data_IF_704704109584
#
_entry.id   IF_704704109584
#
_cell.length_a   1.000
_cell.length_b   1.000
_cell.length_c   1.000
_cell.angle_alpha   90.00
_cell.angle_beta   90.00
_cell.angle_gamma   90.00
#
_symmetry.space_group_name_H-M   'P 1'
#
loop_
_entity.id
_entity.type
_entity.pdbx_description
1 polymer ?
#
# COMPACT_ATOMS: atom_id res chain seq x y z
N UNK A 1 20.60 11.75 4.96
CA UNK A 1 20.15 10.05 4.93
C UNK A 1 19.24 9.49 3.69
N UNK A 2 19.35 9.03 3.04
CA UNK A 2 18.62 7.96 1.89
C UNK A 2 18.58 7.18 2.10
N UNK A 3 17.54 6.43 1.39
CA UNK A 3 17.23 5.40 1.32
C UNK A 3 16.07 5.14 -0.44
N UNK A 4 16.00 3.81 -0.74
CA UNK A 4 15.28 3.47 -2.18
C UNK A 4 14.85 2.29 -1.94
N UNK A 5 13.12 2.26 -2.36
CA UNK A 5 13.01 1.03 -2.25
C UNK A 5 12.46 0.64 -3.99
N UNK A 6 12.10 -1.10 -4.54
CA UNK A 6 11.35 -0.72 -5.91
C UNK A 6 10.58 -1.76 -5.60
N UNK A 7 9.91 -2.26 -6.40
CA UNK A 7 8.93 -3.34 -6.65
C UNK A 7 9.77 -4.62 -7.61
N UNK A 8 10.54 -5.69 -7.10
CA UNK A 8 11.42 -6.23 -7.31
C UNK A 8 11.01 -8.51 -7.60
N UNK A 9 9.11 -8.03 -7.36
CA UNK A 9 8.78 -9.52 -8.16
C UNK A 9 8.83 -9.32 -9.14
N UNK A 10 9.05 -10.52 -10.19
CA UNK A 10 8.87 -10.46 -11.44
C UNK A 10 7.74 -10.80 -11.65
N UNK A 11 6.86 -11.14 -10.68
CA UNK A 11 5.23 -11.56 -10.99
C UNK A 11 4.07 -10.39 -10.85
N UNK A 12 4.78 -8.98 -9.84
CA UNK A 12 4.19 -7.80 -10.28
C UNK A 12 3.61 -7.24 -11.27
N UNK A 13 2.74 -7.17 -11.59
CA UNK A 13 2.32 -5.81 -12.76
C UNK A 13 3.21 -4.57 -12.73
N UNK A 14 3.67 -4.64 -11.63
CA UNK A 14 4.75 -2.94 -11.43
C UNK A 14 6.04 -3.62 -11.54
N UNK A 15 6.59 -4.73 -11.61
CA UNK A 15 7.82 -4.96 -11.40
C UNK A 15 8.76 -3.77 -12.21
N UNK A 16 9.81 -3.51 -11.21
CA UNK A 16 10.64 -1.86 -11.89
C UNK A 16 11.25 -2.43 -13.02
N UNK A 17 11.23 -3.41 -13.44
CA UNK A 17 11.99 -3.76 -14.47
C UNK A 17 11.29 -4.35 -15.87
N UNK A 18 10.00 -4.47 -15.28
CA UNK A 18 8.65 -4.63 -16.49
C UNK A 18 8.02 -3.79 -16.95
N UNK A 19 7.08 -3.97 -18.17
CA UNK A 19 6.76 -3.27 -19.23
C UNK A 19 6.52 -1.94 -18.76
N UNK A 20 6.41 -1.40 -17.86
CA UNK A 20 5.75 -0.40 -16.72
C UNK A 20 7.18 0.61 -17.25
N UNK A 21 8.05 -0.12 -16.87
CA UNK A 21 9.43 0.79 -16.59
C UNK A 21 9.81 1.08 -15.10
N UNK A 22 10.49 2.35 -14.76
CA UNK A 22 10.83 2.87 -13.39
C UNK A 22 10.14 4.08 -13.91
N UNK A 23 9.39 4.46 -12.70
CA UNK A 23 8.42 5.34 -12.21
C UNK A 23 8.76 5.82 -10.61
N UNK A 24 9.96 6.80 -10.56
CA UNK A 24 10.43 6.90 -9.05
C UNK A 24 9.57 7.92 -8.54
N UNK A 25 9.52 7.74 -7.59
CA UNK A 25 8.85 9.35 -6.37
C UNK A 25 9.89 9.58 -5.57
N UNK A 26 10.17 10.33 -5.60
CA UNK A 26 11.35 11.60 -4.38
C UNK A 26 9.90 11.93 -2.96
N UNK A 27 10.77 11.85 -2.01
CA UNK A 27 10.17 12.02 -0.87
C UNK A 27 11.04 12.39 -0.03
N UNK A 28 10.86 13.84 0.77
CA UNK A 28 11.59 14.34 1.80
C UNK A 28 10.73 14.58 2.85
N UNK A 29 11.42 14.39 4.26
CA UNK A 29 10.96 14.66 5.15
C UNK A 29 12.16 14.80 6.60
N UNK A 30 12.41 16.15 7.06
CA UNK A 30 13.21 16.53 8.31
C UNK A 30 13.09 15.49 9.62
N UNK A 31 12.03 14.65 9.43
CA UNK A 31 11.98 13.86 10.89
C UNK A 31 12.69 12.37 10.38
N UNK A 32 13.30 11.84 9.66
CA UNK A 32 13.82 10.96 8.73
C UNK A 32 14.99 11.00 9.31
N UNK A 33 15.94 10.81 10.42
CA UNK A 33 16.84 11.22 11.36
C UNK A 33 17.92 10.07 10.79
N UNK A 34 17.39 8.94 11.11
CA UNK A 34 18.02 7.69 10.59
C UNK A 34 18.03 6.84 9.57
N UNK A 35 18.89 6.30 8.90
CA UNK A 35 19.06 5.12 8.07
C UNK A 35 17.52 4.31 7.59
N UNK A 36 17.76 3.56 8.80
CA UNK A 36 16.31 2.36 9.14
C UNK A 36 15.00 3.37 9.46
N UNK A 37 14.62 4.48 9.40
CA UNK A 37 13.45 5.23 9.54
C UNK A 37 13.62 5.74 7.97
N UNK A 38 14.53 6.04 7.06
CA UNK A 38 14.50 6.60 5.69
C UNK A 38 13.59 5.17 4.73
N UNK A 39 14.52 3.93 5.37
CA UNK A 39 14.12 2.76 4.65
C UNK A 39 13.01 2.16 4.87
N UNK A 40 12.00 2.41 6.11
CA UNK A 40 10.72 2.19 6.37
C UNK A 40 9.87 3.21 6.12
N UNK A 41 10.26 4.16 6.22
CA UNK A 41 9.22 5.00 4.82
C UNK A 41 9.66 4.77 3.75
N UNK A 42 10.42 4.37 2.84
CA UNK A 42 10.48 4.07 1.42
C UNK A 42 9.56 2.99 0.81
N UNK A 43 9.71 1.77 2.34
CA UNK A 43 8.91 0.94 2.11
C UNK A 43 7.10 1.09 2.28
N UNK A 44 6.86 1.59 3.18
CA UNK A 44 5.80 1.90 3.49
C UNK A 44 5.23 3.05 2.07
N UNK A 45 6.21 3.82 1.63
CA UNK A 45 5.47 4.67 0.52
C UNK A 45 5.04 3.76 -0.87
N UNK A 46 6.60 3.26 -1.05
CA UNK A 46 6.10 1.66 -1.72
C UNK A 46 4.88 1.48 -2.01
N UNK A 47 4.85 0.51 -0.64
CA UNK A 47 3.44 -0.42 -0.53
C UNK A 47 2.10 0.51 -0.50
N UNK A 48 2.00 1.74 -0.29
CA UNK A 48 0.93 2.51 -0.73
C UNK A 48 0.64 3.21 -2.25
N UNK A 49 1.46 3.16 -2.55
CA UNK A 49 1.33 3.06 -4.31
C UNK A 49 1.18 1.61 -5.01
N UNK A 50 1.68 0.67 -4.42
CA UNK A 50 1.46 -0.65 -4.87
C UNK A 50 -0.06 -1.08 -4.70
N UNK A 51 -1.04 -0.09 -3.53
CA UNK A 51 -2.13 -0.37 -3.07
C UNK A 51 -3.28 -0.23 -4.29
N UNK A 52 -4.07 -1.61 -4.75
CA UNK A 52 -5.15 -1.14 -5.50
C UNK A 52 -5.80 -0.27 -4.91
N UNK A 53 -6.06 0.54 -6.07
CA UNK A 53 -7.71 1.54 -6.07
C UNK A 53 -8.76 1.25 -5.62
N UNK A 54 -8.88 0.53 -5.43
CA UNK A 54 -10.23 0.17 -5.11
C UNK A 54 -11.19 0.03 -4.06
N UNK A 55 -12.09 1.06 -4.13
CA UNK A 55 -12.88 1.53 -3.27
C UNK A 55 -13.85 0.43 -3.15
N UNK A 56 -14.66 -0.08 -2.29
CA UNK A 56 -15.93 -0.77 -1.69
C UNK A 56 -17.24 -0.10 -1.10
N UNK A 57 -18.29 -0.18 -1.40
CA UNK A 57 -19.07 -0.14 -0.65
C UNK A 57 -20.30 -0.72 -0.19
N UNK A 58 -20.33 -1.18 1.33
CA UNK A 58 -20.99 -2.19 2.27
C UNK A 58 -22.04 -1.79 2.49
N UNK A 59 -23.09 -2.41 3.13
CA UNK A 59 -23.95 -2.15 3.56
C UNK A 59 -24.31 -3.46 4.61
N UNK A 60 -24.92 -3.03 5.96
CA UNK A 60 -24.83 -4.16 7.03
C UNK A 60 -26.24 -3.58 7.47
N UNK A 61 -26.93 -4.74 8.22
CA UNK A 61 -27.04 -5.02 9.80
C UNK A 61 -26.94 -3.99 10.83
N UNK A 62 -27.27 -3.05 11.59
CA UNK A 62 -26.47 -2.28 12.40
C UNK A 62 -26.16 -3.01 13.65
N UNK A 63 -24.93 -2.92 13.33
CA UNK A 63 -23.59 -3.66 14.58
C UNK A 63 -23.26 -2.86 15.27
N UNK A 64 -23.73 -2.98 16.81
CA UNK A 64 -22.96 -1.62 17.84
C UNK A 64 -21.82 -1.75 17.93
N UNK A 65 -21.03 -3.29 17.48
CA UNK A 65 -19.42 -3.42 17.98
C UNK A 65 -18.55 -2.79 16.70
N UNK A 66 -19.18 -2.23 15.80
CA UNK A 66 -18.45 -1.55 14.49
C UNK A 66 -18.28 -0.11 14.58
N UNK A 67 -16.90 -0.12 15.00
CA UNK A 67 -16.18 1.47 15.05
C UNK A 67 -15.93 1.86 13.63
N UNK A 68 -15.95 3.06 13.20
CA UNK A 68 -15.23 4.09 12.12
C UNK A 68 -13.39 3.65 12.54
N UNK A 69 -13.15 3.36 11.37
CA UNK A 69 -11.71 2.93 11.17
C UNK A 69 -11.31 1.44 11.98
N UNK A 70 -12.42 0.22 12.14
CA UNK A 70 -12.30 -1.06 11.96
C UNK A 70 -11.76 -1.75 10.44
N UNK A 71 -11.32 -2.56 10.75
CA UNK A 71 -10.19 -3.66 9.86
C UNK A 71 -11.53 -4.83 9.82
N UNK A 72 -12.13 -4.39 8.26
CA UNK A 72 -13.09 -5.56 8.25
C UNK A 72 -12.65 -6.50 6.82
N UNK A 73 -12.85 -7.69 6.97
CA UNK A 73 -12.62 -8.82 6.19
C UNK A 73 -14.01 -9.45 5.67
N UNK A 74 -13.92 -8.81 4.25
CA UNK A 74 -15.43 -9.05 3.12
C UNK A 74 -14.96 -10.07 2.61
N UNK A 75 -16.56 -11.21 2.04
CA UNK A 75 -16.56 -11.74 1.38
C UNK A 75 -17.64 -11.57 0.18
N UNK A 76 -17.37 -10.92 -0.99
CA UNK A 76 -18.55 -11.10 -1.93
C UNK A 76 -19.68 -12.12 -2.53
N UNK A 77 -21.10 -12.37 -2.40
CA UNK A 77 -21.44 -13.17 -2.85
C UNK A 77 -21.02 -14.62 -3.87
N UNK A 78 -20.03 -13.90 -4.90
CA UNK A 78 -19.40 -14.79 -5.45
C UNK A 78 -18.07 -15.46 -5.20
N UNK A 79 -17.83 -15.19 -3.74
CA UNK A 79 -16.65 -15.86 -3.19
C UNK A 79 -15.49 -15.01 -2.96
N UNK A 80 -15.49 -13.77 -4.29
CA UNK A 80 -14.13 -12.82 -4.39
C UNK A 80 -14.17 -12.17 -2.46
N UNK A 81 -12.66 -11.48 -2.43
CA UNK A 81 -12.39 -11.23 -1.54
C UNK A 81 -11.59 -10.19 -1.23
#
# INVERSE_FOLDING_TARGET
VEATAADEDPTSPTYVYGPFGRVPTFYSSATLTTSNLAQSAAYKLLRDSLKPNATADLSSVPNPCLEPGDILRVTYGNGDR
#
